data_IF_275036919670
#
_entry.id   IF_275036919670
#
_cell.length_a   1.000
_cell.length_b   1.000
_cell.length_c   1.000
_cell.angle_alpha   90.00
_cell.angle_beta   90.00
_cell.angle_gamma   90.00
#
_symmetry.space_group_name_H-M   'P 1'
#
loop_
_entity.id
_entity.type
_entity.pdbx_description
1 polymer ?
#
# COMPACT_ATOMS: atom_id res chain seq x y z
N UNK A 1 -1.24 0.17 47.97
CA UNK A 1 -0.81 -0.11 46.90
C UNK A 1 -1.83 -0.86 45.77
N UNK A 2 -3.16 -0.74 46.05
CA UNK A 2 -4.10 -0.92 44.81
C UNK A 2 -4.22 -0.04 43.63
N UNK A 3 -3.55 0.90 43.44
CA UNK A 3 -3.56 2.11 42.53
C UNK A 3 -1.98 2.08 41.23
N UNK A 4 -1.50 1.40 41.64
CA UNK A 4 -0.27 1.22 40.74
C UNK A 4 -0.29 0.42 39.29
N UNK A 5 -1.40 -0.93 39.67
CA UNK A 5 -1.48 -2.26 38.83
C UNK A 5 -2.76 -1.37 37.99
N UNK A 6 -3.77 -0.26 38.20
CA UNK A 6 -4.27 0.16 36.90
C UNK A 6 -3.73 1.20 36.49
N UNK A 7 -2.63 1.30 36.56
CA UNK A 7 -1.95 2.46 35.67
C UNK A 7 -0.97 1.78 34.68
N UNK A 8 -0.38 0.75 35.25
CA UNK A 8 0.45 0.04 33.97
C UNK A 8 -0.25 -1.11 33.32
N UNK A 9 -1.60 -1.22 33.70
CA UNK A 9 -2.47 -1.68 31.91
C UNK A 9 -3.12 -1.01 30.87
N UNK A 10 -2.83 0.70 31.50
CA UNK A 10 -3.42 1.50 30.45
C UNK A 10 -2.14 1.94 29.29
N UNK A 11 -1.24 1.45 30.15
CA UNK A 11 0.25 2.07 29.32
C UNK A 11 0.68 0.59 28.35
N UNK A 12 0.00 -0.74 28.46
CA UNK A 12 0.39 -1.79 27.52
C UNK A 12 -0.97 -1.83 26.38
N UNK A 13 -2.18 -0.86 25.91
CA UNK A 13 -3.06 -0.62 25.37
C UNK A 13 -3.07 0.22 24.44
N UNK A 14 -2.38 0.98 24.95
CA UNK A 14 -1.70 2.58 23.93
C UNK A 14 -0.65 2.19 22.70
N UNK A 15 -0.04 1.32 23.00
CA UNK A 15 1.09 0.83 22.01
C UNK A 15 0.83 0.11 20.43
N UNK A 16 -0.51 -0.26 19.93
CA UNK A 16 -0.69 -0.45 18.94
C UNK A 16 -1.01 1.16 17.76
N UNK A 17 0.01 1.65 17.23
CA UNK A 17 -0.09 2.29 16.48
C UNK A 17 -0.41 1.00 15.60
N UNK A 18 -1.93 1.45 15.07
CA UNK A 18 -2.15 0.75 13.31
C UNK A 18 -1.31 1.80 12.52
N UNK A 19 -0.46 1.38 12.00
CA UNK A 19 0.23 2.09 10.76
C UNK A 19 -0.36 2.02 9.79
N UNK A 20 -1.47 2.97 9.09
CA UNK A 20 -1.67 2.51 7.80
C UNK A 20 -1.08 2.76 6.91
N UNK A 21 -0.27 1.64 6.41
CA UNK A 21 0.58 1.15 5.31
C UNK A 21 0.25 1.41 3.77
N UNK A 22 0.46 2.09 2.88
CA UNK A 22 0.23 1.92 2.08
C UNK A 22 0.56 1.00 1.24
N UNK A 23 -0.58 0.13 0.39
CA UNK A 23 -0.44 -1.12 0.40
C UNK A 23 0.43 -0.82 -1.35
N UNK A 24 -0.42 -0.38 -2.31
CA UNK A 24 0.00 -0.49 -3.71
C UNK A 24 0.36 0.79 -3.93
N UNK A 25 1.48 1.71 -4.42
CA UNK A 25 1.61 2.89 -4.54
C UNK A 25 1.86 3.33 -5.97
N UNK A 26 1.16 4.03 -6.69
CA UNK A 26 1.59 4.26 -8.22
C UNK A 26 1.78 5.68 -7.99
N UNK A 27 3.20 5.53 -8.49
CA UNK A 27 4.22 7.35 -8.78
C UNK A 27 3.86 7.67 -9.98
N UNK A 28 3.92 8.99 -9.93
CA UNK A 28 4.02 9.71 -11.70
C UNK A 28 4.48 10.78 -11.16
N UNK A 29 5.19 11.44 -11.95
CA UNK A 29 5.36 12.52 -12.32
C UNK A 29 4.91 14.14 -13.38
N UNK A 30 5.02 13.60 -14.60
CA UNK A 30 3.93 14.40 -15.38
C UNK A 30 3.02 13.43 -16.24
N UNK A 31 2.48 12.01 -16.30
CA UNK A 31 2.03 11.13 -16.73
C UNK A 31 0.99 10.77 -15.81
N UNK A 32 -0.04 11.75 -15.68
CA UNK A 32 -1.40 11.21 -14.81
C UNK A 32 -2.29 10.42 -15.48
N UNK A 33 -2.12 10.19 -16.55
CA UNK A 33 -3.35 9.74 -17.57
C UNK A 33 -2.54 8.10 -17.01
N UNK A 34 -1.65 7.89 -17.65
CA UNK A 34 -1.02 6.58 -17.01
C UNK A 34 -1.17 5.94 -15.82
N UNK A 35 -0.96 6.72 -14.76
CA UNK A 35 -1.34 6.37 -13.39
C UNK A 35 -2.82 6.25 -13.34
N UNK A 36 -3.64 6.97 -13.86
CA UNK A 36 -5.31 6.45 -13.59
C UNK A 36 -5.33 5.16 -14.33
N UNK A 37 -4.81 4.82 -15.51
CA UNK A 37 -5.18 3.76 -16.25
C UNK A 37 -4.30 2.40 -15.42
N UNK A 38 -3.26 2.74 -15.02
CA UNK A 38 -2.78 1.64 -14.12
C UNK A 38 -3.73 1.25 -13.31
N UNK A 39 -4.69 2.57 -12.38
CA UNK A 39 -5.46 2.32 -11.37
C UNK A 39 -6.72 1.36 -11.67
N UNK A 40 -7.08 1.60 -12.64
CA UNK A 40 -8.11 1.11 -13.60
C UNK A 40 -7.46 -0.18 -13.52
N UNK A 41 -6.52 -0.64 -14.14
CA UNK A 41 -6.44 -2.35 -14.32
C UNK A 41 -6.17 -2.96 -13.39
N UNK A 42 -5.56 -2.13 -11.88
CA UNK A 42 -5.17 -3.10 -10.95
C UNK A 42 -7.00 -3.46 -10.26
N UNK A 43 -7.68 -2.26 -10.44
CA UNK A 43 -9.17 -2.32 -9.41
C UNK A 43 -9.66 -3.61 -10.43
N UNK A 44 -9.83 -3.25 -12.15
CA UNK A 44 -10.83 -4.14 -12.91
C UNK A 44 -10.38 -5.49 -12.81
N UNK A 45 -9.22 -6.25 -13.89
CA UNK A 45 -8.53 -7.31 -13.75
C UNK A 45 -7.96 -7.41 -13.01
N UNK A 46 -7.79 -7.35 -11.56
CA UNK A 46 -6.63 -7.84 -10.36
C UNK A 46 -7.83 -7.93 -9.35
N UNK A 47 -9.42 -7.30 -9.75
CA UNK A 47 -9.85 -7.06 -8.17
C UNK A 47 -9.62 -6.60 -7.15
N UNK A 48 -8.85 -5.61 -7.34
CA UNK A 48 -8.10 -4.77 -5.90
C UNK A 48 -9.27 -3.60 -5.70
N UNK A 49 -9.38 -3.30 -4.53
CA UNK A 49 -10.11 -2.06 -4.17
C UNK A 49 -9.47 -0.75 -4.00
N UNK A 50 -10.24 0.04 -4.69
CA UNK A 50 -9.76 1.14 -4.70
C UNK A 50 -8.85 2.17 -3.86
N UNK A 51 -9.26 1.74 -2.13
CA UNK A 51 -8.76 1.98 -1.42
C UNK A 51 -7.45 1.72 -0.91
N UNK A 52 -7.26 0.28 -1.71
CA UNK A 52 -5.91 0.10 -1.28
C UNK A 52 -4.73 0.41 -1.84
N UNK A 53 -4.94 1.45 -3.41
CA UNK A 53 -3.84 1.98 -4.10
C UNK A 53 -4.06 3.56 -3.87
N UNK A 54 -2.67 3.68 -3.80
CA UNK A 54 -2.32 4.99 -4.03
C UNK A 54 -1.76 5.96 -4.99
N UNK A 55 -2.40 6.77 -5.88
CA UNK A 55 -1.19 7.75 -7.33
C UNK A 55 -0.82 8.73 -6.29
N UNK A 56 0.40 8.93 -6.11
CA UNK A 56 1.07 9.84 -5.65
C UNK A 56 2.34 10.28 -7.27
N UNK A 57 2.22 11.70 -6.81
CA UNK A 57 2.84 12.67 -7.55
C UNK A 57 4.52 13.08 -6.83
N UNK A 58 5.30 12.75 -7.75
CA UNK A 58 6.54 13.02 -7.07
C UNK A 58 7.67 13.45 -8.43
N UNK A 59 8.73 14.07 -7.94
CA UNK A 59 9.41 14.61 -8.76
C UNK A 59 10.19 13.39 -9.52
N UNK A 60 10.88 12.52 -8.54
CA UNK A 60 11.72 11.10 -8.80
C UNK A 60 10.28 9.74 -8.67
N UNK A 61 9.69 9.67 -9.62
CA UNK A 61 8.52 8.35 -9.32
C UNK A 61 8.94 7.07 -8.98
N UNK A 62 10.35 6.77 -9.66
CA UNK A 62 11.15 5.63 -9.34
C UNK A 62 11.61 5.56 -8.61
N UNK A 63 12.31 6.15 -7.68
CA UNK A 63 12.42 6.12 -6.52
C UNK A 63 11.89 5.71 -5.26
N UNK A 64 12.90 4.73 -5.08
CA UNK A 64 12.44 3.60 -3.69
C UNK A 64 11.34 4.80 -2.57
N UNK A 65 10.12 4.27 -1.62
CA UNK A 65 9.60 5.08 -1.67
C UNK A 65 9.66 4.29 -0.02
N UNK A 66 9.42 4.73 0.76
CA UNK A 66 8.91 4.04 2.50
C UNK A 66 8.36 3.27 2.80
N UNK A 67 8.23 2.48 2.93
CA UNK A 67 7.04 0.89 3.30
C UNK A 67 5.84 0.71 2.12
N UNK A 68 5.54 1.14 0.97
CA UNK A 68 4.85 -0.03 0.30
C UNK A 68 4.73 -1.42 0.47
N UNK A 69 4.00 -1.99 0.14
CA UNK A 69 3.81 -3.38 -0.16
C UNK A 69 3.76 -3.38 -1.57
N UNK A 70 3.90 -2.89 -2.31
CA UNK A 70 3.90 -2.76 -3.91
C UNK A 70 4.20 -1.23 -4.44
N UNK A 71 5.11 -0.83 -5.44
CA UNK A 71 5.59 0.36 -5.70
C UNK A 71 5.21 -0.20 -7.08
N UNK A 72 4.83 0.87 -8.53
CA UNK A 72 4.58 1.20 -9.21
C UNK A 72 5.02 2.35 -9.41
N UNK A 73 6.16 2.79 -10.55
CA UNK A 73 6.11 3.85 -11.32
C UNK A 73 6.17 3.99 -12.63
N UNK A 74 5.84 5.26 -13.25
CA UNK A 74 5.85 5.28 -14.12
C UNK A 74 6.80 6.49 -14.54
N UNK A 75 7.81 5.99 -15.88
CA UNK A 75 9.06 6.86 -15.82
C UNK A 75 8.55 7.70 -17.05
N UNK A 76 9.74 8.06 -17.63
CA UNK A 76 9.36 9.73 -18.88
C UNK A 76 9.29 8.82 -20.28
N UNK A 77 9.50 7.64 -20.51
CA UNK A 77 9.28 7.12 -21.43
C UNK A 77 8.07 6.45 -20.89
N UNK A 78 7.09 6.74 -20.84
CA UNK A 78 5.53 6.30 -20.33
C UNK A 78 5.66 4.68 -19.94
N UNK A 79 6.51 4.35 -19.57
CA UNK A 79 7.03 2.63 -19.13
C UNK A 79 6.57 2.66 -17.95
N UNK A 80 6.01 1.80 -17.22
CA UNK A 80 5.10 1.11 -16.13
C UNK A 80 5.99 0.17 -15.63
N UNK A 81 6.83 0.75 -14.70
CA UNK A 81 8.51 0.22 -13.60
C UNK A 81 7.67 -0.44 -12.39
N UNK A 82 7.86 -1.72 -12.23
CA UNK A 82 7.88 -2.22 -10.80
C UNK A 82 9.02 -1.90 -10.10
N UNK A 83 9.32 -0.74 -9.19
CA UNK A 83 10.39 -0.93 -8.34
C UNK A 83 10.46 -1.70 -6.83
N UNK A 84 9.06 -2.31 -6.37
CA UNK A 84 9.50 -2.93 -4.91
C UNK A 84 7.89 -3.19 -4.75
N UNK A 85 7.99 -4.95 -4.66
CA UNK A 85 7.63 -5.76 -4.31
C UNK A 85 7.76 -6.74 -3.12
N UNK A 86 6.56 -6.57 -2.06
CA UNK A 86 7.42 -7.24 -0.81
C UNK A 86 6.34 -8.42 -0.88
N UNK A 87 7.34 -9.54 -1.76
CA UNK A 87 6.76 -10.95 -2.18
C UNK A 87 6.10 -11.58 -0.59
N UNK A 88 7.02 -11.74 0.05
CA UNK A 88 6.15 -12.29 1.51
C UNK A 88 5.32 -11.67 2.23
N UNK A 89 4.90 -10.51 2.34
CA UNK A 89 3.75 -9.54 2.37
C UNK A 89 2.33 -9.85 1.60
N UNK A 90 2.82 -10.13 0.56
CA UNK A 90 1.58 -10.01 -0.64
C UNK A 90 1.01 -11.81 -0.95
N UNK A 91 2.43 -12.47 -0.70
CA UNK A 91 1.81 -14.05 -0.38
C UNK A 91 0.82 -14.26 0.83
N UNK A 92 0.83 -13.48 2.02
CA UNK A 92 0.36 -13.83 3.36
C UNK A 92 -1.08 -13.10 3.18
N UNK A 93 -0.77 -11.65 2.83
CA UNK A 93 -2.24 -10.99 2.53
C UNK A 93 -2.83 -11.22 1.72
N UNK A 94 -2.43 -11.46 0.53
CA UNK A 94 -3.60 -11.58 -0.44
C UNK A 94 -4.39 -13.18 -0.77
N UNK A 95 -3.77 -14.01 -0.15
CA UNK A 95 -4.00 -15.22 0.17
C UNK A 95 -5.35 -15.05 1.21
N UNK A 96 -5.40 -14.15 2.31
CA UNK A 96 -6.45 -13.46 2.67
C UNK A 96 -7.42 -12.63 2.20
N UNK A 97 -7.10 -11.61 1.08
CA UNK A 97 -7.82 -11.28 0.66
C UNK A 97 -8.84 -11.79 -0.79
N UNK A 98 -8.25 -12.67 -1.14
CA UNK A 98 -9.10 -13.40 -2.49
C UNK A 98 -10.05 -14.21 -1.89
N UNK A 99 -9.51 -15.07 -0.70
CA UNK A 99 -10.42 -15.98 -0.07
C UNK A 99 -11.57 -15.21 0.43
N UNK A 100 -11.60 -14.28 1.20
CA UNK A 100 -12.95 -12.87 1.38
C UNK A 100 -14.01 -12.56 0.42
N UNK A 101 -13.22 -11.78 -1.17
CA UNK A 101 -14.29 -11.52 -2.07
C UNK A 101 -14.93 -12.45 -2.70
N UNK A 102 -14.58 -13.77 -2.79
CA UNK A 102 -15.39 -15.37 -3.17
C UNK A 102 -16.39 -16.04 -2.32
N UNK A 103 -17.42 -14.51 -2.04
CA UNK A 103 -18.32 -15.11 -0.73
C UNK A 103 -19.18 -14.05 -1.08
#
# INVERSE_FOLDING_TARGET
MKFLFKVFLFTILTSHMVCAREIIVVTYNSHQDLALLTREILMNHFIIPKKLITLKQTLDPCQKIDNPIMHLCVNEQRELLLVELKKEIVTKSFGVFLLTTNK
#
